data_IF_268820199779
#
_entry.id   IF_268820199779
#
_cell.length_a   1.000
_cell.length_b   1.000
_cell.length_c   1.000
_cell.angle_alpha   90.00
_cell.angle_beta   90.00
_cell.angle_gamma   90.00
#
_symmetry.space_group_name_H-M   'P 1'
#
loop_
_entity.id
_entity.type
_entity.pdbx_description
1 polymer ?
#
# COMPACT_ATOMS: atom_id res chain seq x y z
N UNK A 1 -6.79 -4.64 -14.64
CA UNK A 1 -6.93 -3.08 -15.11
C UNK A 1 -5.78 -2.19 -14.40
N UNK A 2 -5.11 -1.69 -14.76
CA UNK A 2 -3.64 -0.65 -14.48
C UNK A 2 -4.59 0.75 -14.14
N UNK A 3 -4.44 1.69 -13.12
CA UNK A 3 -5.31 2.74 -12.88
C UNK A 3 -4.94 3.51 -13.70
N UNK A 4 -3.80 3.52 -14.85
CA UNK A 4 -3.91 4.55 -15.48
C UNK A 4 -4.60 4.42 -16.62
N UNK A 5 -4.76 3.23 -17.29
CA UNK A 5 -5.95 2.70 -18.33
C UNK A 5 -7.39 2.91 -17.72
N UNK A 6 -8.14 3.01 -16.45
CA UNK A 6 -9.19 3.45 -15.80
C UNK A 6 -9.34 5.08 -16.22
N UNK A 7 -8.18 5.42 -15.81
CA UNK A 7 -8.01 7.13 -16.09
C UNK A 7 -8.03 7.49 -17.39
N UNK A 8 -7.44 6.66 -18.34
CA UNK A 8 -7.58 6.91 -19.92
C UNK A 8 -8.56 6.46 -20.30
N UNK A 9 -9.48 5.28 -19.97
CA UNK A 9 -11.28 5.29 -20.34
C UNK A 9 -11.97 5.94 -19.84
N UNK A 10 -12.04 6.50 -18.71
CA UNK A 10 -13.11 8.04 -18.06
C UNK A 10 -13.02 9.02 -19.32
N UNK A 11 -12.32 9.09 -20.35
CA UNK A 11 -12.48 10.24 -21.23
C UNK A 11 -12.73 11.52 -20.64
N UNK A 12 -12.27 12.32 -19.17
CA UNK A 12 -12.44 12.98 -18.82
C UNK A 12 -13.19 13.21 -17.39
N UNK A 13 -14.39 12.29 -17.63
CA UNK A 13 -15.51 11.81 -15.85
C UNK A 13 -14.47 11.86 -15.41
N UNK A 14 -15.04 12.56 -14.63
CA UNK A 14 -14.67 12.04 -12.79
C UNK A 14 -14.27 10.61 -12.30
N UNK A 15 -14.15 9.89 -11.93
CA UNK A 15 -13.41 8.80 -10.99
C UNK A 15 -13.64 9.17 -9.66
N UNK A 16 -14.62 8.19 -8.65
CA UNK A 16 -14.30 8.06 -7.37
C UNK A 16 -13.97 6.69 -6.83
N UNK A 17 -12.86 6.81 -6.54
CA UNK A 17 -12.05 5.82 -5.87
C UNK A 17 -12.53 5.63 -3.94
N UNK A 18 -12.27 4.97 -3.30
CA UNK A 18 -12.57 4.48 -2.07
C UNK A 18 -11.13 4.12 -1.55
N UNK A 19 -10.30 4.12 -0.61
CA UNK A 19 -9.57 3.81 0.52
C UNK A 19 -9.97 3.46 2.13
N UNK A 20 -9.93 1.54 2.05
CA UNK A 20 -10.11 0.78 2.92
C UNK A 20 -9.40 0.69 4.33
N UNK A 21 -9.69 1.08 5.06
CA UNK A 21 -8.68 0.87 6.56
C UNK A 21 -9.14 -0.74 7.12
N UNK A 22 -7.50 -1.66 6.69
CA UNK A 22 -7.88 -3.04 7.64
C UNK A 22 -8.41 -2.94 8.93
N UNK A 23 -9.17 -4.27 9.16
CA UNK A 23 -9.57 -3.73 10.33
C UNK A 23 -9.00 -4.44 11.76
N UNK A 24 -9.01 -3.83 13.07
CA UNK A 24 -8.26 -4.80 13.85
C UNK A 24 -8.02 -6.48 13.93
N UNK A 25 -7.29 -6.60 14.64
CA UNK A 25 -7.16 -8.38 15.27
C UNK A 25 -8.46 -8.97 15.33
N UNK A 26 -8.77 -9.79 15.14
CA UNK A 26 -10.03 -10.55 15.85
C UNK A 26 -11.39 -10.45 15.02
N UNK A 27 -11.37 -9.58 13.99
CA UNK A 27 -12.40 -8.89 13.01
C UNK A 27 -12.04 -10.23 11.99
N UNK A 28 -13.01 -10.59 11.46
CA UNK A 28 -13.11 -11.22 9.71
C UNK A 28 -13.75 -10.47 8.62
N UNK A 29 -13.26 -10.80 7.38
CA UNK A 29 -12.81 -10.39 5.94
C UNK A 29 -14.25 -9.58 5.93
N UNK A 30 -15.29 -10.28 6.77
CA UNK A 30 -17.01 -9.70 6.51
C UNK A 30 -17.05 -8.18 7.10
N UNK A 31 -16.28 -7.73 7.76
CA UNK A 31 -16.66 -6.39 7.96
C UNK A 31 -16.35 -5.42 6.81
N UNK A 32 -15.15 -6.09 6.79
CA UNK A 32 -14.69 -5.35 5.40
C UNK A 32 -15.60 -5.39 3.66
N UNK A 33 -16.13 -6.07 3.96
CA UNK A 33 -16.93 -6.48 2.88
C UNK A 33 -18.45 -5.42 3.08
N UNK A 34 -19.10 -5.59 4.16
CA UNK A 34 -20.05 -4.89 4.76
C UNK A 34 -19.49 -2.98 4.58
N UNK A 35 -18.51 -2.73 4.74
CA UNK A 35 -18.33 -1.36 4.39
C UNK A 35 -18.22 -1.23 3.06
N UNK A 36 -17.98 -2.37 2.16
CA UNK A 36 -17.50 -1.89 0.78
C UNK A 36 -19.13 -1.69 -0.07
N UNK A 37 -19.73 -2.81 0.79
CA UNK A 37 -20.62 -3.34 0.05
C UNK A 37 -22.05 -1.82 -0.92
N UNK A 38 -22.39 -1.26 0.18
CA UNK A 38 -22.90 0.53 -0.04
C UNK A 38 -22.07 1.50 -0.89
N UNK A 39 -20.56 0.84 -0.97
CA UNK A 39 -19.66 2.19 -1.75
C UNK A 39 -19.70 1.72 -3.35
N UNK A 40 -20.60 -0.01 -3.20
CA UNK A 40 -20.58 -0.50 -4.81
C UNK A 40 -21.46 0.00 -5.73
N UNK A 41 -22.54 1.41 -5.02
CA UNK A 41 -23.52 1.81 -5.98
C UNK A 41 -22.70 3.06 -6.48
N UNK A 42 -21.91 3.37 -6.44
CA UNK A 42 -21.13 4.95 -7.29
C UNK A 42 -20.28 3.83 -8.06
N UNK A 43 -19.94 2.42 -8.27
CA UNK A 43 -19.56 1.87 -9.45
C UNK A 43 -17.97 2.41 -9.51
N UNK A 44 -16.82 2.11 -8.32
CA UNK A 44 -15.64 2.52 -8.25
C UNK A 44 -14.68 1.74 -9.47
N UNK A 45 -13.93 2.53 -10.07
CA UNK A 45 -12.89 1.80 -11.15
C UNK A 45 -12.07 0.91 -10.14
N UNK A 46 -11.19 1.23 -8.71
CA UNK A 46 -10.38 0.66 -8.35
C UNK A 46 -10.95 0.83 -6.62
N UNK A 47 -10.67 0.06 -5.51
CA UNK A 47 -10.56 0.58 -3.90
C UNK A 47 -9.06 0.16 -3.16
N UNK A 48 -8.46 1.26 -2.33
CA UNK A 48 -7.63 1.26 -2.12
C UNK A 48 -7.76 0.78 -0.50
N UNK A 49 -6.86 -0.21 -0.25
CA UNK A 49 -6.29 -0.90 1.05
C UNK A 49 -5.31 -0.53 1.62
N UNK A 50 -5.48 0.40 2.82
CA UNK A 50 -4.07 1.12 3.67
C UNK A 50 -3.42 -0.27 4.24
N UNK A 51 -1.89 0.08 4.62
CA UNK A 51 -1.25 -0.74 5.36
C UNK A 51 -0.96 0.12 6.19
N UNK A 52 -0.84 -0.40 7.58
CA UNK A 52 -0.60 0.11 8.68
C UNK A 52 0.46 -0.72 9.57
N UNK A 53 1.58 -0.04 10.40
CA UNK A 53 2.55 -0.87 11.32
C UNK A 53 1.83 -1.28 12.19
N UNK A 54 2.52 -2.50 13.25
CA UNK A 54 2.06 -2.42 14.17
C UNK A 54 2.59 -1.47 15.60
N UNK A 55 1.24 -1.57 16.48
CA UNK A 55 1.85 -0.06 17.64
C UNK A 55 2.28 -1.35 18.91
N UNK A 56 3.01 -0.50 19.04
CA UNK A 56 3.45 -1.50 20.24
C UNK A 56 3.88 -0.56 21.85
N UNK A 57 3.61 -0.48 22.77
CA UNK A 57 3.58 -0.67 23.91
C UNK A 57 4.84 -0.76 25.19
N UNK A 58 5.62 -0.25 25.30
CA UNK A 58 6.20 -1.16 26.50
C UNK A 58 5.45 -1.31 27.89
N UNK A 59 5.81 -1.89 28.47
CA UNK A 59 4.86 -2.18 30.34
C UNK A 59 6.22 -2.35 30.70
N UNK A 60 6.38 -1.68 32.05
CA UNK A 60 7.77 -2.03 33.03
C UNK A 60 7.21 -3.12 33.60
N UNK A 61 8.07 -4.13 33.97
CA UNK A 61 7.75 -5.56 35.07
C UNK A 61 8.29 -4.79 36.65
N UNK A 62 7.70 -5.81 37.29
CA UNK A 62 8.12 -5.48 38.92
C UNK A 62 9.80 -5.72 38.99
N UNK A 63 10.55 -6.44 38.00
CA UNK A 63 11.96 -6.50 37.86
C UNK A 63 12.56 -5.66 36.77
N UNK A 64 11.94 -4.30 36.96
CA UNK A 64 12.69 -3.50 36.35
C UNK A 64 12.83 -3.71 34.59
N UNK A 65 12.31 -4.52 34.25
CA UNK A 65 12.61 -5.26 32.40
C UNK A 65 11.64 -4.37 31.89
N UNK A 66 11.56 -4.09 30.67
CA UNK A 66 10.44 -3.68 29.57
C UNK A 66 9.91 -4.65 29.17
N UNK A 67 8.48 -5.08 29.17
CA UNK A 67 8.04 -5.76 28.37
C UNK A 67 7.19 -5.23 27.08
N UNK A 68 7.72 -5.44 25.65
CA UNK A 68 6.65 -4.59 24.60
C UNK A 68 5.64 -5.80 23.94
N UNK A 69 4.47 -4.96 23.98
CA UNK A 69 2.95 -5.48 24.24
C UNK A 69 2.75 -4.78 22.75
N UNK A 70 2.19 -5.65 21.76
CA UNK A 70 1.90 -4.97 20.27
C UNK A 70 0.31 -4.91 20.62
N UNK A 71 -0.31 -3.58 20.52
CA UNK A 71 -1.73 -3.02 20.72
C UNK A 71 -2.36 -3.35 19.88
N UNK A 72 -1.95 -2.73 18.73
CA UNK A 72 -2.86 -2.65 17.53
C UNK A 72 -2.00 -3.54 16.76
N UNK A 73 -2.78 -4.27 15.95
CA UNK A 73 -2.05 -5.68 14.86
C UNK A 73 -3.26 -5.12 13.47
N UNK A 74 -3.18 -5.47 12.62
CA UNK A 74 -4.17 -5.28 11.14
C UNK A 74 -3.05 -7.01 10.37
N UNK A 75 -5.31 -7.57 9.84
CA UNK A 75 -4.37 -8.38 8.13
C UNK A 75 -3.42 -7.37 7.00
N UNK A 76 -2.31 -8.06 6.66
CA UNK A 76 -2.14 -7.52 5.92
C UNK A 76 -2.86 -7.41 4.38
N UNK A 77 -2.38 -6.14 3.41
CA UNK A 77 -3.52 -6.04 2.45
C UNK A 77 -3.37 -7.02 1.23
N UNK A 78 -2.31 -7.92 1.33
CA UNK A 78 -2.54 -9.16 -0.02
C UNK A 78 -3.96 -9.81 0.07
N UNK A 79 -3.93 -10.92 1.38
CA UNK A 79 -5.71 -11.04 1.15
C UNK A 79 -6.99 -10.56 1.58
N UNK A 80 -6.63 -9.08 1.43
CA UNK A 80 -7.66 -8.43 1.85
C UNK A 80 -8.04 -8.09 -0.03
N UNK A 81 -7.18 -7.09 -0.75
CA UNK A 81 -7.35 -7.30 -1.62
C UNK A 81 -7.37 -8.22 -2.64
N UNK A 82 -6.94 -9.59 -2.65
CA UNK A 82 -7.47 -11.11 -3.02
C UNK A 82 -9.22 -11.08 -3.29
N UNK A 83 -9.40 -10.67 -1.26
CA UNK A 83 -10.45 -11.05 -1.47
C UNK A 83 -11.83 -9.84 -1.69
N UNK A 84 -11.29 -9.05 -1.97
CA UNK A 84 -12.05 -7.33 -2.92
C UNK A 84 -12.16 -7.96 -4.08
N UNK A 85 -10.80 -8.43 -4.87
CA UNK A 85 -11.25 -8.64 -6.15
C UNK A 85 -11.93 -9.80 -6.46
N UNK A 86 -11.51 -10.90 -5.68
CA UNK A 86 -12.65 -12.17 -6.09
C UNK A 86 -14.49 -12.06 -6.08
N UNK A 87 -14.66 -10.72 -4.83
CA UNK A 87 -16.06 -10.71 -4.61
C UNK A 87 -16.58 -9.39 -5.96
N UNK A 88 -16.14 -8.66 -5.94
CA UNK A 88 -16.47 -7.40 -6.34
C UNK A 88 -16.51 -7.08 -7.57
N UNK A 89 -15.59 -8.03 -8.20
CA UNK A 89 -14.89 -7.48 -9.82
C UNK A 89 -14.06 -6.28 -10.48
N UNK A 90 -13.47 -5.60 -9.14
CA UNK A 90 -12.99 -4.56 -8.87
C UNK A 90 -11.84 -4.59 -8.52
N UNK A 91 -10.74 -3.82 -9.51
CA UNK A 91 -9.21 -3.83 -9.04
C UNK A 91 -9.20 -3.11 -7.31
N UNK A 92 -8.16 -4.21 -6.81
CA UNK A 92 -7.87 -3.86 -5.57
C UNK A 92 -6.28 -3.23 -5.52
N UNK A 93 -5.93 -2.03 -4.43
CA UNK A 93 -4.93 -1.80 -4.43
C UNK A 93 -4.15 -1.68 -3.32
N UNK A 94 -3.11 -2.67 -3.13
CA UNK A 94 -2.64 -2.60 -1.83
C UNK A 94 -1.62 -0.96 -1.53
N UNK A 95 -1.57 -1.19 -0.64
CA UNK A 95 -0.79 -0.26 0.33
C UNK A 95 0.85 -0.81 0.95
N UNK A 96 2.03 -0.43 0.32
CA UNK A 96 3.06 -0.51 1.02
C UNK A 96 3.63 0.14 1.30
N UNK A 97 4.53 -0.23 2.64
CA UNK A 97 5.09 1.05 3.40
C UNK A 97 6.94 0.87 3.52
N UNK A 98 7.43 1.86 3.17
CA UNK A 98 8.86 1.78 3.29
C UNK A 98 9.43 1.48 4.90
N UNK A 99 8.23 2.21 5.48
CA UNK A 99 9.13 2.25 6.75
C UNK A 99 8.70 0.95 7.77
N UNK A 100 7.96 -0.17 6.98
CA UNK A 100 7.31 -1.49 7.99
C UNK A 100 8.26 -2.21 7.37
N UNK A 101 8.51 -2.21 6.05
CA UNK A 101 9.17 -3.41 5.52
C UNK A 101 10.91 -3.47 5.14
N UNK A 102 11.32 -4.67 5.06
CA UNK A 102 12.67 -5.55 4.87
C UNK A 102 12.66 -5.19 3.11
N UNK A 103 13.76 -5.46 2.47
CA UNK A 103 13.76 -5.54 0.93
C UNK A 103 13.27 -6.86 0.57
N UNK A 104 13.63 -7.65 1.50
CA UNK A 104 12.99 -8.93 1.30
C UNK A 104 11.33 -9.35 1.54
N UNK A 105 10.64 -8.61 2.28
CA UNK A 105 9.30 -8.46 2.95
C UNK A 105 8.83 -7.59 1.87
N UNK A 106 9.18 -6.88 0.80
CA UNK A 106 8.42 -6.45 0.02
C UNK A 106 8.93 -7.08 -1.40
N UNK A 107 9.35 -8.39 -1.86
CA UNK A 107 10.06 -8.77 -2.78
C UNK A 107 9.18 -9.39 -2.46
N UNK A 108 8.30 -10.15 -1.27
CA UNK A 108 7.54 -11.60 -1.35
C UNK A 108 6.34 -11.00 -0.62
N UNK A 109 6.38 -9.77 -0.95
CA UNK A 109 4.79 -8.60 -1.06
C UNK A 109 4.05 -8.84 -2.46
N UNK A 110 5.34 -8.26 -3.18
CA UNK A 110 5.26 -8.50 -4.48
C UNK A 110 4.91 -9.59 -5.69
N UNK A 111 5.74 -10.87 -5.11
CA UNK A 111 5.25 -11.60 -5.61
C UNK A 111 4.32 -12.44 -5.41
N UNK A 112 3.80 -12.18 -4.07
CA UNK A 112 2.74 -12.09 -3.65
C UNK A 112 1.24 -12.25 -4.48
N UNK A 113 1.23 -10.29 -5.05
CA UNK A 113 0.58 -9.91 -5.34
C UNK A 113 0.48 -10.16 -7.03
N UNK A 114 1.96 -10.23 -7.67
CA UNK A 114 1.56 -10.84 -9.32
C UNK A 114 0.92 -12.25 -9.43
N UNK A 115 1.16 -13.05 -8.03
CA UNK A 115 0.50 -14.44 -8.27
C UNK A 115 -1.11 -14.64 -8.09
N UNK A 116 -1.46 -13.41 -7.43
CA UNK A 116 -2.97 -13.31 -7.62
C UNK A 116 -3.33 -12.35 -8.65
N UNK A 117 -2.66 -12.06 -9.30
CA UNK A 117 -3.16 -10.87 -10.65
C UNK A 117 -3.55 -9.33 -10.19
N UNK A 118 -2.58 -9.28 -9.06
CA UNK A 118 -3.17 -7.64 -8.66
C UNK A 118 -2.11 -6.66 -9.02
N UNK A 119 -2.42 -5.88 -10.25
CA UNK A 119 -1.79 -5.30 -11.25
C UNK A 119 -0.94 -3.58 -10.40
N UNK A 120 -1.81 -3.24 -9.55
CA UNK A 120 -1.71 -2.12 -9.05
C UNK A 120 -1.01 -1.81 -7.42
N UNK A 121 0.09 -0.98 -7.07
CA UNK A 121 0.28 -0.74 -5.41
C UNK A 121 0.40 0.48 -5.24
N UNK A 122 0.17 1.34 -4.00
CA UNK A 122 0.53 2.55 -3.96
C UNK A 122 1.83 2.31 -2.70
N UNK A 123 2.92 2.98 -3.29
CA UNK A 123 4.20 2.70 -2.26
C UNK A 123 4.20 4.34 -1.68
N UNK A 124 4.17 4.25 -0.37
CA UNK A 124 4.23 5.09 0.78
C UNK A 124 5.42 4.79 1.39
N UNK A 125 6.17 5.93 1.25
CA UNK A 125 7.01 6.23 2.46
C UNK A 125 6.65 5.62 4.24
N UNK A 126 5.87 6.08 4.58
CA UNK A 126 5.07 5.74 5.87
C UNK A 126 5.49 6.88 7.12
N UNK A 127 4.74 7.22 8.32
CA UNK A 127 4.89 8.01 9.05
C UNK A 127 5.86 7.55 10.12
N UNK A 128 6.42 8.40 11.00
CA UNK A 128 7.23 8.05 11.99
C UNK A 128 6.60 7.10 13.12
N UNK A 129 6.76 6.43 13.86
CA UNK A 129 6.34 5.66 15.26
C UNK A 129 6.16 6.90 15.94
N UNK A 130 5.54 6.56 16.66
CA UNK A 130 4.90 7.82 17.82
C UNK A 130 5.97 7.92 19.12
N UNK A 131 7.24 7.06 18.93
CA UNK A 131 8.12 7.27 19.79
C UNK A 131 9.49 7.58 18.90
N UNK A 132 9.12 7.30 17.71
CA UNK A 132 10.43 8.37 17.01
C UNK A 132 10.15 9.82 16.43
N UNK A 133 11.27 10.44 16.42
CA UNK A 133 11.63 11.84 16.02
C UNK A 133 11.07 12.17 14.38
N UNK A 134 11.39 11.11 13.88
CA UNK A 134 11.40 11.36 12.34
C UNK A 134 11.22 9.93 12.00
N UNK A 135 10.94 9.51 10.57
CA UNK A 135 10.87 8.39 9.51
C UNK A 135 12.27 7.62 9.78
N UNK A 136 12.58 6.55 9.78
CA UNK A 136 13.16 5.53 9.68
C UNK A 136 13.20 4.42 8.52
N UNK A 137 14.09 3.52 7.86
CA UNK A 137 13.13 2.46 7.43
C UNK A 137 13.89 1.44 8.63
N UNK A 138 13.52 0.30 7.91
CA UNK A 138 13.54 -1.16 9.06
C UNK A 138 15.19 -1.38 8.69
N UNK A 139 16.04 -2.64 9.50
CA UNK A 139 17.24 -2.66 9.32
C UNK A 139 17.04 -3.61 8.01
N UNK A 140 17.59 -3.16 6.48
CA UNK A 140 18.09 -3.60 5.38
C UNK A 140 16.11 -3.13 4.50
N UNK A 141 15.95 -1.98 5.29
CA UNK A 141 15.10 -1.82 4.34
C UNK A 141 14.87 -0.98 3.06
N UNK A 142 14.06 -0.75 2.79
CA UNK A 142 14.21 0.31 1.13
C UNK A 142 13.89 1.63 1.93
N UNK A 143 14.74 2.90 1.39
CA UNK A 143 14.38 4.00 1.22
C UNK A 143 13.02 4.58 0.43
N UNK A 144 12.30 5.29 0.82
CA UNK A 144 11.34 5.62 -0.47
C UNK A 144 11.72 6.19 -1.75
N UNK A 145 12.48 6.74 -2.25
CA UNK A 145 13.14 6.59 -3.36
C UNK A 145 13.54 5.07 -3.72
N UNK A 146 13.96 4.46 -2.74
CA UNK A 146 14.80 2.63 -3.36
C UNK A 146 13.50 1.68 -3.40
N UNK A 147 11.92 1.99 -2.50
CA UNK A 147 11.46 1.41 -2.70
C UNK A 147 10.42 1.37 -4.14
N UNK A 148 10.10 3.13 -4.46
CA UNK A 148 9.96 3.40 -5.93
C UNK A 148 10.97 2.88 -6.94
N UNK A 149 12.30 2.43 -6.86
CA UNK A 149 12.99 2.17 -7.82
C UNK A 149 12.88 0.74 -7.43
N UNK A 150 13.04 -0.16 -6.61
CA UNK A 150 13.16 -1.34 -6.19
C UNK A 150 11.49 -2.00 -7.28
N UNK A 151 10.30 -1.30 -6.60
CA UNK A 151 8.78 -1.26 -7.73
C UNK A 151 9.19 -1.28 -9.14
N UNK A 152 10.00 -0.20 -9.10
CA UNK A 152 9.89 -0.04 -11.29
C UNK A 152 11.40 -0.61 -11.76
N UNK A 153 12.00 -1.63 -11.14
CA UNK A 153 12.37 -2.61 -11.79
C UNK A 153 11.89 -3.64 -12.34
N UNK A 154 10.67 -3.85 -11.32
CA UNK A 154 9.73 -4.77 -11.99
C UNK A 154 8.80 -4.21 -12.68
N UNK A 155 8.43 -2.88 -12.41
CA UNK A 155 7.30 -2.20 -11.88
C UNK A 155 7.29 -0.96 -12.65
N UNK A 156 6.05 0.12 -13.14
CA UNK A 156 6.26 1.09 -13.78
C UNK A 156 5.58 2.42 -12.85
N UNK A 157 6.44 3.26 -12.49
CA UNK A 157 6.15 4.35 -11.43
C UNK A 157 5.67 5.46 -11.86
N UNK A 158 4.56 5.91 -12.33
CA UNK A 158 3.89 7.63 -12.82
C UNK A 158 4.45 8.26 -11.60
N UNK A 159 5.25 9.12 -11.79
CA UNK A 159 5.39 10.58 -10.86
C UNK A 159 4.38 11.50 -11.51
N UNK A 160 3.34 11.48 -10.09
CA UNK A 160 2.89 12.84 -10.36
C UNK A 160 3.36 14.08 -10.71
N UNK A 161 3.07 15.29 -10.81
CA UNK A 161 3.70 16.47 -10.98
C UNK A 161 4.00 17.10 -9.82
N UNK A 162 4.84 17.64 -9.00
CA UNK A 162 5.64 18.10 -7.76
C UNK A 162 4.21 19.25 -7.52
N UNK A 163 2.96 18.63 -6.70
CA UNK A 163 2.66 19.70 -5.85
C UNK A 163 2.60 19.58 -4.29
N UNK A 164 3.26 20.04 -3.87
CA UNK A 164 3.61 20.05 -2.55
C UNK A 164 4.03 18.90 -1.32
N UNK A 165 4.95 19.49 -1.25
CA UNK A 165 5.70 18.33 0.08
C UNK A 165 5.12 17.81 0.85
N UNK A 166 3.79 17.53 0.69
CA UNK A 166 2.91 17.09 2.36
C UNK A 166 2.44 15.67 1.69
N UNK A 167 1.94 15.31 0.48
CA UNK A 167 1.71 14.32 0.27
C UNK A 167 1.72 13.69 -1.37
N UNK A 168 3.35 13.18 -1.22
CA UNK A 168 3.21 12.09 -2.01
C UNK A 168 3.30 10.19 -2.17
N UNK A 169 2.20 10.53 -2.79
CA UNK A 169 1.44 9.31 -3.03
C UNK A 169 1.80 8.38 -4.39
N UNK A 170 2.92 7.46 -4.33
CA UNK A 170 3.50 6.83 -5.53
C UNK A 170 2.69 6.09 -6.28
N UNK A 171 1.44 6.12 -7.14
CA UNK A 171 1.20 4.76 -7.63
C UNK A 171 2.43 3.88 -8.45
N UNK A 172 2.71 2.70 -8.05
CA UNK A 172 3.37 1.76 -8.90
C UNK A 172 2.42 0.70 -9.58
N UNK A 173 2.75 0.44 -11.12
CA UNK A 173 1.86 -0.62 -11.93
C UNK A 173 3.19 -1.48 -11.80
N UNK A 174 2.14 -2.98 -11.91
CA UNK A 174 3.02 -4.12 -11.99
C UNK A 174 3.11 -4.67 -13.62
N UNK A 175 3.99 -4.54 -14.70
CA UNK A 175 3.92 -5.05 -15.54
C UNK A 175 5.45 -5.94 -16.13
N UNK A 176 5.55 -7.10 -15.79
CA UNK A 176 6.62 -8.00 -16.37
C UNK A 176 7.20 -7.58 -17.53
N UNK A 177 6.65 -6.78 -18.55
CA UNK A 177 7.19 -6.83 -20.02
C UNK A 177 7.73 -5.15 -20.19
N UNK A 178 7.96 -4.57 -19.35
CA UNK A 178 8.16 -3.13 -19.60
C UNK A 178 9.38 -3.42 -19.71
N UNK A 179 10.47 -2.68 -20.34
CA UNK A 179 11.92 -2.10 -20.08
C UNK A 179 11.85 -0.93 -20.20
N UNK A 180 12.30 -0.84 -19.02
CA UNK A 180 12.83 1.00 -18.02
C UNK A 180 12.97 1.96 -19.11
N UNK A 181 12.02 3.12 -18.68
CA UNK A 181 13.09 4.20 -19.17
C UNK A 181 13.09 5.00 -17.74
N UNK A 182 14.48 5.92 -17.60
CA UNK A 182 14.39 6.28 -16.53
C UNK A 182 14.00 7.96 -16.67
N UNK A 183 13.71 8.39 -15.71
CA UNK A 183 12.42 9.69 -15.88
C UNK A 183 13.52 10.66 -16.64
N UNK A 184 13.56 11.64 -17.60
CA UNK A 184 14.12 12.68 -17.78
C UNK A 184 14.21 13.51 -16.75
N UNK A 185 15.71 13.40 -16.45
CA UNK A 185 15.70 14.65 -15.46
C UNK A 185 15.40 16.42 -16.52
N UNK A 186 14.59 17.28 -16.57
CA UNK A 186 14.63 18.58 -16.74
C UNK A 186 15.68 18.80 -15.86
N UNK A 187 16.27 19.62 -16.62
CA UNK A 187 17.09 20.58 -16.25
C UNK A 187 16.93 22.03 -16.34
#
# INVERSE_FOLDING_TARGET
MKVTEHIQNANGKTLFSFEILPPLKGQNIQSIFDSIDPLMEFNPPFIDVTYHREEYEFKELANGLLQKKVVKKRPGTVGICAGIQNKYDVDAIPHILCGGFTKEDTENLLIDLDFLGIDNVVALRGDALKNETYFKPEKEGLFYEESCRYCNRSWIVEEEPKLNYEYQNLYAYLNPNFLFRPPAILS
#
